data_IF_336750000247
#
_entry.id   IF_336750000247
#
_cell.length_a   1.000
_cell.length_b   1.000
_cell.length_c   1.000
_cell.angle_alpha   90.00
_cell.angle_beta   90.00
_cell.angle_gamma   90.00
#
_symmetry.space_group_name_H-M   'P 1'
#
loop_
_entity.id
_entity.type
_entity.pdbx_description
1 polymer ?
#
# COMPACT_ATOMS: atom_id res chain seq x y z
N UNK A 1 4.73 1.59 -7.71
CA UNK A 1 5.52 2.99 -7.82
C UNK A 1 4.10 4.48 -7.42
N UNK A 2 3.49 4.14 -8.62
CA UNK A 2 2.49 5.19 -9.06
C UNK A 2 1.42 5.68 -7.68
N UNK A 3 0.83 4.79 -6.97
CA UNK A 3 0.30 4.91 -5.43
C UNK A 3 1.80 5.37 -4.71
N UNK A 4 2.26 5.09 -4.12
CA UNK A 4 3.39 5.36 -3.58
C UNK A 4 3.44 6.33 -3.54
N UNK A 5 3.67 7.09 -5.09
CA UNK A 5 4.18 8.74 -4.97
C UNK A 5 3.14 9.44 -4.75
N UNK A 6 1.85 9.17 -4.80
CA UNK A 6 0.35 9.73 -5.09
C UNK A 6 0.33 9.71 -3.57
N UNK A 7 0.74 9.11 -2.86
CA UNK A 7 0.11 9.16 -1.36
C UNK A 7 1.18 10.32 -0.36
N UNK A 8 2.42 10.16 -1.14
CA UNK A 8 3.66 10.89 -0.66
C UNK A 8 2.97 12.66 -0.86
N UNK A 9 2.74 12.91 -2.15
CA UNK A 9 2.34 13.85 -2.66
C UNK A 9 0.97 14.44 -2.20
N UNK A 10 0.18 13.44 -1.99
CA UNK A 10 -1.08 14.09 -1.70
C UNK A 10 -1.02 14.18 0.16
N UNK A 11 -0.21 14.18 0.53
CA UNK A 11 0.13 14.28 2.27
C UNK A 11 0.63 15.85 1.96
N UNK A 12 1.44 15.70 0.97
CA UNK A 12 2.15 17.26 1.15
C UNK A 12 1.25 18.51 0.27
N UNK A 13 0.49 18.17 -0.30
CA UNK A 13 -0.23 18.69 -1.04
C UNK A 13 -1.17 19.33 0.41
N UNK A 14 -1.62 18.31 1.14
CA UNK A 14 -2.46 18.61 2.30
C UNK A 14 -1.97 19.72 3.18
N UNK A 15 -0.37 19.16 3.46
CA UNK A 15 0.22 20.15 4.52
C UNK A 15 0.55 20.87 3.69
N UNK A 16 0.51 21.55 2.60
CA UNK A 16 0.50 22.89 2.03
C UNK A 16 -0.24 23.87 1.90
N UNK A 17 -1.57 23.20 2.11
CA UNK A 17 -3.13 23.91 2.34
C UNK A 17 -3.38 24.53 3.82
N UNK A 18 -3.31 26.11 3.82
CA UNK A 18 -3.34 26.78 4.42
C UNK A 18 -4.95 26.95 5.45
N UNK A 19 -5.08 25.43 6.05
CA UNK A 19 -5.76 25.61 7.08
C UNK A 19 -6.26 26.48 7.79
N UNK A 20 -7.22 26.76 8.44
CA UNK A 20 -7.54 27.51 9.62
C UNK A 20 -7.44 27.28 10.81
N UNK A 21 -7.20 27.70 12.23
CA UNK A 21 -6.53 26.78 13.72
C UNK A 21 -7.91 26.08 13.90
N UNK A 22 -9.15 26.05 13.35
CA UNK A 22 -10.37 24.77 13.87
C UNK A 22 -10.00 23.86 12.40
N UNK A 23 -9.25 23.76 11.43
CA UNK A 23 -9.15 22.66 10.48
C UNK A 23 -7.73 22.03 10.64
N UNK A 24 -6.98 22.49 11.73
CA UNK A 24 -6.02 21.94 12.30
C UNK A 24 -5.94 20.51 12.86
N UNK A 25 -7.28 20.02 13.28
CA UNK A 25 -7.57 18.76 13.43
C UNK A 25 -8.00 17.81 12.83
N UNK A 26 -8.95 18.15 11.66
CA UNK A 26 -9.26 17.70 10.40
C UNK A 26 -8.14 16.97 9.35
N UNK A 27 -7.00 18.39 9.23
CA UNK A 27 -6.22 17.76 8.58
C UNK A 27 -5.09 17.06 8.93
N UNK A 28 -5.14 16.88 10.66
CA UNK A 28 -4.23 15.62 11.02
C UNK A 28 -4.72 14.77 10.86
N UNK A 29 -6.30 14.49 10.83
CA UNK A 29 -7.21 12.77 10.72
C UNK A 29 -7.30 12.70 9.32
N UNK A 30 -7.26 13.45 8.28
CA UNK A 30 -6.63 13.40 6.78
C UNK A 30 -5.53 12.21 6.65
N UNK A 31 -3.99 13.05 7.53
CA UNK A 31 -2.85 12.93 7.22
C UNK A 31 -2.90 11.49 7.54
N UNK A 32 -3.39 11.15 9.05
CA UNK A 32 -3.33 9.41 9.79
C UNK A 32 -4.21 8.71 8.61
N UNK A 33 -5.22 8.98 8.10
CA UNK A 33 -5.83 8.12 7.29
C UNK A 33 -5.24 8.06 6.05
N UNK A 34 -4.35 8.70 5.40
CA UNK A 34 -3.70 8.59 4.44
C UNK A 34 -2.10 7.67 4.64
N UNK A 35 -2.20 7.49 5.84
CA UNK A 35 -0.62 6.87 6.57
C UNK A 35 -1.80 5.15 6.46
N UNK A 36 -3.30 4.92 6.70
CA UNK A 36 -3.48 3.50 7.68
C UNK A 36 -4.27 3.66 6.09
N UNK A 37 -4.22 3.94 4.60
CA UNK A 37 -4.69 3.35 3.50
C UNK A 37 -4.04 1.88 3.17
N UNK A 38 -2.90 2.28 3.39
CA UNK A 38 -1.70 0.76 2.71
C UNK A 38 -1.88 0.20 3.71
N UNK A 39 -1.79 0.16 5.11
CA UNK A 39 -2.08 -0.95 5.96
C UNK A 39 -3.82 -1.54 5.80
N UNK A 40 -4.66 -0.66 5.19
CA UNK A 40 -5.68 -1.61 5.65
C UNK A 40 -6.16 -2.35 4.54
N UNK A 41 -5.74 -1.47 3.03
CA UNK A 41 -5.18 -2.18 2.07
C UNK A 41 -4.54 -3.42 1.87
N UNK A 42 -3.23 -3.93 2.45
CA UNK A 42 -2.85 -4.63 3.20
C UNK A 42 -3.75 -6.24 4.19
N UNK A 43 -3.93 -5.39 4.30
CA UNK A 43 -4.99 -6.23 5.47
C UNK A 43 -6.78 -7.01 4.67
N UNK A 44 -6.84 -6.00 3.93
CA UNK A 44 -7.43 -6.71 3.17
C UNK A 44 -7.33 -7.65 1.72
N UNK A 45 -6.20 -7.56 1.26
CA UNK A 45 -5.73 -8.77 0.41
C UNK A 45 -5.20 -9.75 1.17
N UNK A 46 -4.38 -9.85 2.25
CA UNK A 46 -4.08 -10.69 3.05
C UNK A 46 -5.18 -10.80 4.10
N UNK A 47 -5.26 -11.79 3.70
CA UNK A 47 -6.86 -12.79 4.83
C UNK A 47 -6.19 -13.43 6.21
N UNK A 48 -5.97 -12.55 6.76
CA UNK A 48 -5.32 -13.23 8.28
C UNK A 48 -4.75 -11.88 9.12
N UNK A 49 -4.41 -10.42 8.44
CA UNK A 49 -4.30 -9.34 9.33
C UNK A 49 -5.11 -9.27 10.97
N UNK A 50 -4.83 -8.95 11.76
CA UNK A 50 -5.65 -8.09 12.62
C UNK A 50 -5.09 -6.38 12.12
N UNK A 51 -6.43 -6.30 11.67
CA UNK A 51 -6.53 -4.64 11.09
C UNK A 51 -6.79 -4.15 12.37
N UNK A 52 -7.23 -4.44 13.59
CA UNK A 52 -7.68 -3.45 14.99
C UNK A 52 -6.53 -3.14 15.55
N UNK A 53 -4.76 -3.84 15.14
CA UNK A 53 -3.89 -3.79 16.03
C UNK A 53 -2.91 -2.96 15.24
N UNK A 54 -3.13 -3.40 13.87
CA UNK A 54 -2.17 -2.44 12.85
C UNK A 54 -2.74 -0.97 12.87
N UNK A 55 -3.62 -0.71 13.31
CA UNK A 55 -4.47 0.97 12.56
C UNK A 55 -4.64 1.71 14.20
N UNK A 56 -4.46 0.94 15.30
CA UNK A 56 -4.77 1.10 16.18
C UNK A 56 -3.54 2.50 17.19
N UNK A 57 -1.96 2.37 16.63
CA UNK A 57 -1.40 3.35 16.72
C UNK A 57 -2.06 5.06 15.90
N UNK A 58 -2.90 4.62 14.64
CA UNK A 58 -2.92 5.79 13.93
C UNK A 58 -3.73 6.56 13.70
N UNK A 59 -4.87 5.88 14.09
CA UNK A 59 -6.36 6.07 13.83
C UNK A 59 -7.20 6.50 15.34
N UNK A 60 -8.02 7.41 15.36
CA UNK A 60 -8.91 7.32 16.88
C UNK A 60 -9.86 6.02 17.02
N UNK A 61 -10.00 5.64 18.24
CA UNK A 61 -10.86 4.50 18.36
C UNK A 61 -12.30 4.78 17.71
N UNK A 62 -13.09 5.68 17.77
CA UNK A 62 -14.37 6.01 16.62
C UNK A 62 -14.24 5.58 15.55
N UNK A 63 -13.47 5.96 14.48
CA UNK A 63 -13.02 6.16 13.32
C UNK A 63 -12.35 4.35 13.24
N UNK A 64 -11.78 3.98 13.80
CA UNK A 64 -11.22 2.67 14.17
C UNK A 64 -12.79 1.48 14.22
N UNK A 65 -13.68 2.07 14.14
CA UNK A 65 -14.59 0.97 14.87
C UNK A 65 -15.56 1.26 13.31
N UNK A 66 -15.75 2.24 12.55
CA UNK A 66 -16.80 1.88 11.77
C UNK A 66 -15.62 1.32 10.66
N UNK A 67 -14.11 1.72 10.13
CA UNK A 67 -13.90 1.12 9.46
C UNK A 67 -13.58 -0.76 9.50
N UNK A 68 -13.56 -0.55 10.92
CA UNK A 68 -13.44 -2.44 11.04
C UNK A 68 -14.84 -3.25 11.04
N UNK A 69 -15.99 -2.13 10.94
CA UNK A 69 -17.28 -3.21 10.70
C UNK A 69 -17.55 -2.87 8.89
N UNK A 70 -16.90 -2.11 8.32
CA UNK A 70 -17.13 -1.61 7.09
C UNK A 70 -16.81 -3.07 6.18
N UNK A 71 -17.31 -3.54 5.02
CA UNK A 71 -17.79 -4.36 4.45
C UNK A 71 -16.34 -4.29 3.33
N UNK A 72 -15.95 -3.18 3.08
CA UNK A 72 -14.81 -2.70 1.86
C UNK A 72 -13.94 -1.49 2.89
N UNK A 73 -13.64 -2.06 3.33
CA UNK A 73 -12.31 -1.32 4.38
C UNK A 73 -11.70 -0.21 4.35
N UNK A 74 -10.52 -0.66 2.69
CA UNK A 74 -9.97 0.82 2.11
C UNK A 74 -10.62 1.28 1.28
N UNK A 75 -11.74 1.30 0.83
CA UNK A 75 -12.85 2.01 0.00
C UNK A 75 -13.62 2.99 1.08
N UNK A 76 -13.68 2.74 2.19
CA UNK A 76 -14.59 3.20 3.42
C UNK A 76 -13.28 4.40 3.50
N UNK A 77 -11.93 3.55 3.95
CA UNK A 77 -10.88 4.95 4.10
C UNK A 77 -10.79 6.17 3.37
N UNK A 78 -11.02 5.54 2.09
CA UNK A 78 -10.89 6.70 0.66
C UNK A 78 -12.42 7.87 0.89
N UNK A 79 -13.18 7.25 1.44
CA UNK A 79 -14.54 8.08 1.63
C UNK A 79 -13.85 9.11 2.83
N UNK A 80 -13.70 8.81 3.83
CA UNK A 80 -12.94 9.80 5.23
C UNK A 80 -11.81 10.65 4.50
N UNK A 81 -11.43 10.39 3.96
CA UNK A 81 -9.95 11.19 3.16
C UNK A 81 -10.90 12.29 2.02
N UNK A 82 -11.64 11.33 1.51
CA UNK A 82 -12.54 12.62 -0.08
C UNK A 82 -12.86 13.60 1.07
N UNK A 83 -14.08 13.17 2.27
CA UNK A 83 -15.35 14.29 3.29
C UNK A 83 -14.42 14.85 3.64
N UNK A 84 -12.81 14.87 4.91
CA UNK A 84 -12.40 15.34 5.36
C UNK A 84 -11.62 17.00 4.37
N UNK A 85 -11.09 15.84 3.78
CA UNK A 85 -10.81 17.08 2.03
C UNK A 85 -11.84 18.23 1.81
N UNK A 86 -13.26 17.88 1.43
CA UNK A 86 -13.99 18.75 0.99
C UNK A 86 -14.18 19.85 2.17
N UNK A 87 -14.33 18.96 3.37
CA UNK A 87 -14.44 20.42 4.73
C UNK A 87 -13.60 21.21 4.83
N UNK A 88 -11.93 21.00 4.72
CA UNK A 88 -10.75 21.69 4.44
C UNK A 88 -11.39 22.79 3.31
N UNK A 89 -11.48 23.85 3.11
CA UNK A 89 -12.23 25.39 2.03
C UNK A 89 -10.69 25.14 1.32
N UNK A 90 -10.73 24.42 0.01
CA UNK A 90 -9.25 24.57 -0.86
C UNK A 90 -10.03 25.24 -2.08
N UNK A 91 -9.11 25.42 -2.37
CA UNK A 91 -8.87 25.90 -4.21
C UNK A 91 -9.08 25.60 -5.14
N UNK A 92 -10.23 25.87 -6.28
CA UNK A 92 -10.38 24.54 -7.18
C UNK A 92 -9.16 24.29 -7.88
N UNK A 93 -8.14 24.60 -8.09
CA UNK A 93 -6.95 24.26 -9.15
C UNK A 93 -6.02 23.08 -7.92
N UNK A 94 -6.15 23.04 -6.72
CA UNK A 94 -5.95 21.82 -5.44
C UNK A 94 -6.44 20.55 -5.36
N UNK A 95 -7.91 21.42 -5.63
CA UNK A 95 -9.49 19.94 -5.42
C UNK A 95 -8.85 19.08 -6.70
N UNK A 96 -8.67 19.45 -7.86
CA UNK A 96 -8.61 18.60 -8.77
C UNK A 96 -7.15 18.01 -9.31
N UNK A 97 -6.93 18.61 -8.68
CA UNK A 97 -4.87 17.90 -7.78
C UNK A 97 -5.28 16.59 -7.28
N UNK A 98 -6.04 16.88 -6.27
CA UNK A 98 -6.37 15.87 -5.07
C UNK A 98 -6.99 15.10 -5.81
N UNK A 99 -8.15 15.59 -6.37
CA UNK A 99 -9.50 14.64 -6.84
C UNK A 99 -8.60 13.19 -7.71
N UNK A 100 -7.79 13.75 -8.65
CA UNK A 100 -6.66 12.95 -9.30
C UNK A 100 -6.13 11.94 -8.72
N UNK A 101 -5.91 12.40 -7.51
CA UNK A 101 -4.86 11.24 -6.79
C UNK A 101 -5.85 10.43 -6.11
N UNK A 102 -6.86 10.33 -5.46
CA UNK A 102 -7.87 9.99 -4.92
C UNK A 102 -8.08 8.75 -5.92
N UNK A 103 -8.52 9.21 -7.25
CA UNK A 103 -8.84 8.23 -8.34
C UNK A 103 -7.82 7.57 -8.41
N UNK A 104 -6.52 7.32 -8.35
CA UNK A 104 -5.10 6.61 -8.10
C UNK A 104 -5.37 5.46 -7.17
N UNK A 105 -5.94 6.10 -6.05
CA UNK A 105 -6.02 5.32 -4.64
C UNK A 105 -7.15 4.30 -5.20
N UNK A 106 -8.70 4.60 -5.74
CA UNK A 106 -9.57 3.58 -6.45
C UNK A 106 -8.88 2.53 -7.14
N UNK A 107 -7.88 3.31 -8.38
CA UNK A 107 -7.44 2.23 -9.41
C UNK A 107 -6.55 1.20 -8.74
N UNK A 108 -5.61 1.86 -7.86
CA UNK A 108 -4.80 0.73 -6.83
C UNK A 108 -5.91 -0.47 -6.54
N UNK A 109 -6.70 -0.03 -6.22
CA UNK A 109 -7.41 -1.03 -4.68
C UNK A 109 -8.14 -1.88 -6.16
N UNK A 110 -8.76 -1.32 -7.30
CA UNK A 110 -9.50 -2.38 -8.05
C UNK A 110 -8.15 -3.26 -8.96
N UNK A 111 -6.77 -2.54 -9.07
CA UNK A 111 -5.70 -3.78 -9.70
C UNK A 111 -5.85 -4.83 -8.48
N UNK A 112 -5.71 -4.12 -6.98
CA UNK A 112 -5.45 -5.85 -6.43
C UNK A 112 -6.52 -6.50 -6.25
N UNK A 113 -7.66 -5.90 -6.10
CA UNK A 113 -9.12 -6.92 -6.54
C UNK A 113 -9.03 -7.62 -8.11
N UNK A 114 -9.11 -7.26 -8.77
CA UNK A 114 -8.45 -7.77 -9.91
C UNK A 114 -7.66 -8.82 -9.63
N UNK A 115 -6.10 -8.79 -8.90
CA UNK A 115 -5.55 -10.13 -9.36
C UNK A 115 -5.84 -11.06 -8.23
N UNK A 116 -6.58 -10.39 -7.26
CA UNK A 116 -7.54 -11.46 -6.53
C UNK A 116 -8.76 -12.42 -7.41
N UNK A 117 -9.52 -11.52 -7.77
CA UNK A 117 -10.95 -12.13 -8.26
C UNK A 117 -10.55 -12.74 -9.40
N UNK A 118 -9.13 -12.79 -9.73
CA UNK A 118 -8.79 -14.06 -11.36
C UNK A 118 -8.05 -15.47 -10.52
N UNK A 119 -8.52 -16.05 -9.21
CA UNK A 119 -7.87 -17.01 -8.68
C UNK A 119 -7.66 -18.23 -9.80
N UNK A 120 -6.74 -19.05 -10.14
CA UNK A 120 -6.54 -19.88 -10.89
C UNK A 120 -7.56 -20.89 -10.01
N UNK A 121 -8.21 -21.74 -10.96
CA UNK A 121 -9.02 -22.77 -10.17
C UNK A 121 -8.76 -23.58 -8.91
N UNK A 122 -8.62 -23.66 -7.96
CA UNK A 122 -7.78 -24.66 -7.25
C UNK A 122 -8.06 -25.97 -7.72
N UNK A 123 -8.68 -26.30 -8.70
CA UNK A 123 -9.38 -28.08 -9.29
C UNK A 123 -8.09 -28.31 -10.22
N UNK A 124 -7.30 -27.13 -11.08
CA UNK A 124 -6.59 -27.15 -11.87
C UNK A 124 -4.78 -27.74 -11.28
N UNK A 125 -4.35 -27.12 -9.98
CA UNK A 125 -3.36 -27.28 -9.05
C UNK A 125 -3.49 -28.54 -8.53
N UNK A 126 -4.60 -28.76 -7.96
CA UNK A 126 -4.90 -30.45 -7.36
C UNK A 126 -4.75 -31.23 -8.33
N UNK A 127 -5.41 -31.20 -9.67
CA UNK A 127 -5.36 -32.00 -10.76
C UNK A 127 -3.87 -32.40 -11.28
N UNK A 128 -3.31 -31.27 -11.44
CA UNK A 128 -1.52 -31.38 -11.86
C UNK A 128 -1.10 -32.57 -10.88
N UNK A 129 -0.83 -32.01 -9.72
CA UNK A 129 -0.27 -32.45 -8.70
C UNK A 129 -0.72 -34.10 -8.75
N UNK A 130 -2.07 -34.58 -8.99
CA UNK A 130 -2.46 -35.57 -8.74
C UNK A 130 -1.80 -36.73 -10.25
N UNK A 131 -2.15 -36.20 -11.06
CA UNK A 131 -1.51 -36.65 -12.58
C UNK A 131 -0.12 -36.45 -12.34
N UNK A 132 0.86 -35.68 -11.99
CA UNK A 132 2.40 -35.83 -11.54
C UNK A 132 2.74 -37.06 -10.86
N UNK A 133 1.65 -37.33 -9.18
CA UNK A 133 2.10 -38.42 -8.38
C UNK A 133 1.73 -39.65 -9.36
N UNK A 134 1.15 -39.96 -10.06
CA UNK A 134 0.05 -40.98 -10.89
C UNK A 134 1.48 -41.53 -11.96
N UNK A 135 1.65 -40.44 -12.72
CA UNK A 135 2.88 -40.52 -13.90
C UNK A 135 4.32 -41.06 -13.27
N UNK A 136 5.02 -40.29 -11.70
CA UNK A 136 6.03 -40.84 -11.71
C UNK A 136 5.55 -42.47 -10.70
N UNK A 137 4.34 -42.87 -10.32
CA UNK A 137 4.38 -43.94 -9.65
C UNK A 137 4.39 -45.04 -10.94
N UNK A 138 3.90 -44.99 -12.08
CA UNK A 138 3.97 -45.73 -13.22
C UNK A 138 5.55 -45.61 -14.08
N UNK A 139 5.88 -44.90 -13.66
CA UNK A 139 7.46 -44.38 -14.36
C UNK A 139 8.78 -45.72 -14.26
N UNK A 140 8.48 -45.61 -13.06
CA UNK A 140 9.82 -46.77 -12.58
C UNK A 140 9.21 -48.45 -12.76
N UNK A 141 8.19 -48.84 -13.08
CA UNK A 141 7.55 -49.80 -13.53
C UNK A 141 7.48 -50.12 -14.73
N UNK A 142 7.59 -49.36 -16.01
CA UNK A 142 7.71 -49.31 -17.15
C UNK A 142 8.77 -49.39 -17.39
N UNK A 143 9.71 -48.79 -17.09
CA UNK A 143 11.66 -48.41 -17.18
C UNK A 143 12.50 -49.69 -16.41
N UNK A 144 11.37 -50.29 -15.72
CA UNK A 144 12.45 -51.59 -14.80
C UNK A 144 13.28 -52.42 -15.91
N UNK A 145 12.42 -52.68 -17.36
CA UNK A 145 13.17 -53.74 -18.31
C UNK A 145 14.50 -53.50 -18.92
N UNK A 146 14.27 -51.83 -19.15
CA UNK A 146 15.57 -50.85 -20.09
C UNK A 146 17.12 -51.14 -18.78
N UNK A 147 16.69 -50.33 -18.00
CA UNK A 147 17.29 -49.64 -17.15
C UNK A 147 17.64 -49.87 -15.61
N UNK A 148 16.99 -51.30 -15.22
CA UNK A 148 17.36 -52.28 -13.91
C UNK A 148 17.14 -50.96 -12.56
N UNK A 149 18.02 -50.82 -12.01
CA UNK A 149 18.88 -50.25 -10.53
C UNK A 149 18.68 -49.09 -10.83
N UNK A 150 19.15 -48.29 -12.12
CA UNK A 150 19.37 -47.12 -12.13
C UNK A 150 18.43 -46.11 -12.67
N UNK A 151 16.97 -47.03 -12.54
CA UNK A 151 15.37 -46.43 -12.75
C UNK A 151 15.17 -45.59 -11.43
N UNK A 152 15.33 -46.24 -10.49
CA UNK A 152 15.57 -45.72 -9.38
C UNK A 152 16.13 -44.10 -8.52
N UNK A 153 16.90 -44.06 -8.53
CA UNK A 153 17.91 -42.87 -8.61
C UNK A 153 17.45 -41.45 -10.10
N UNK A 154 17.14 -42.67 -11.25
CA UNK A 154 16.83 -41.38 -12.29
C UNK A 154 15.31 -40.86 -11.95
N UNK A 155 14.29 -41.96 -11.53
CA UNK A 155 13.23 -41.53 -11.25
C UNK A 155 12.65 -40.53 -10.11
N UNK A 156 14.09 -40.61 -9.06
CA UNK A 156 13.96 -39.97 -7.69
C UNK A 156 14.33 -38.23 -8.38
N UNK A 157 15.21 -37.94 -9.09
CA UNK A 157 16.08 -37.02 -10.03
C UNK A 157 14.74 -36.29 -10.52
N UNK A 158 14.19 -37.24 -11.54
CA UNK A 158 13.14 -36.42 -12.29
C UNK A 158 11.49 -35.97 -11.46
N UNK A 159 11.70 -36.61 -10.24
CA UNK A 159 10.48 -36.34 -9.20
C UNK A 159 10.72 -35.21 -8.71
N UNK A 160 12.16 -35.39 -8.50
CA UNK A 160 12.54 -34.06 -7.25
C UNK A 160 12.93 -33.06 -7.88
N UNK A 161 13.05 -32.74 -9.26
CA UNK A 161 12.58 -31.60 -10.22
C UNK A 161 11.07 -30.67 -10.98
N UNK A 162 10.44 -32.44 -11.28
CA UNK A 162 9.17 -32.04 -11.44
C UNK A 162 8.39 -31.14 -10.32
N UNK A 163 8.38 -32.04 -9.06
CA UNK A 163 7.54 -31.65 -7.96
C UNK A 163 7.99 -30.03 -7.26
N UNK A 164 9.70 -29.60 -7.82
CA UNK A 164 10.47 -28.67 -7.35
C UNK A 164 9.53 -27.60 -8.35
N UNK A 165 9.27 -27.85 -9.60
CA UNK A 165 8.66 -27.04 -11.08
C UNK A 165 6.91 -26.80 -10.11
N UNK A 166 6.36 -27.44 -9.76
CA UNK A 166 4.99 -27.33 -9.43
C UNK A 166 5.02 -26.79 -8.13
N UNK A 167 5.81 -27.02 -6.89
CA UNK A 167 5.67 -25.91 -5.79
C UNK A 167 5.85 -24.86 -6.48
N UNK A 168 6.50 -24.73 -7.07
CA UNK A 168 6.88 -23.13 -7.36
C UNK A 168 6.20 -22.52 -8.22
N UNK A 169 5.24 -23.22 -8.94
CA UNK A 169 4.17 -22.77 -9.73
C UNK A 169 2.88 -22.53 -8.57
N UNK A 170 2.63 -23.59 -7.29
CA UNK A 170 1.71 -22.84 -6.42
C UNK A 170 2.49 -21.23 -6.04
N UNK A 171 3.30 -20.82 -5.38
CA UNK A 171 3.74 -20.34 -5.00
C UNK A 171 3.67 -18.83 -6.10
N UNK A 172 3.69 -19.43 -7.13
CA UNK A 172 3.57 -18.11 -8.23
C UNK A 172 1.68 -17.78 -7.98
N UNK A 173 1.19 -18.62 -8.13
CA UNK A 173 -0.45 -18.85 -7.98
C UNK A 173 -0.82 -17.65 -6.88
N UNK A 174 -0.35 -17.76 -5.40
CA UNK A 174 -0.38 -16.74 -4.73
C UNK A 174 0.72 -15.62 -4.37
N UNK A 175 0.91 -14.61 -5.34
CA UNK A 175 1.54 -13.70 -4.87
C UNK A 175 1.44 -13.06 -3.53
N UNK A 176 0.50 -12.27 -3.44
CA UNK A 176 0.93 -11.55 -2.13
C UNK A 176 1.18 -11.86 -0.77
N UNK A 177 0.66 -13.30 -0.46
CA UNK A 177 1.73 -13.23 0.87
C UNK A 177 3.07 -13.36 0.86
N UNK A 178 3.89 -13.70 -0.22
CA UNK A 178 5.08 -13.61 -0.58
C UNK A 178 5.91 -12.53 -0.99
N UNK A 179 5.10 -11.14 -1.56
CA UNK A 179 5.56 -9.60 -1.10
C UNK A 179 5.40 -9.79 -0.52
N UNK A 180 6.52 -8.33 -0.13
CA UNK A 180 6.84 -8.31 1.38
C UNK A 180 6.29 -6.58 1.37
N UNK A 181 4.85 -6.65 1.74
CA UNK A 181 3.93 -6.09 1.88
C UNK A 181 4.38 -5.19 2.85
N UNK A 182 4.75 -5.89 4.37
CA UNK A 182 5.03 -5.42 5.37
C UNK A 182 6.27 -4.24 5.26
N UNK A 183 7.21 -3.98 4.32
CA UNK A 183 8.31 -3.61 3.81
C UNK A 183 7.89 -2.08 2.89
N UNK A 184 7.25 -2.70 1.88
CA UNK A 184 6.17 -1.78 1.28
C UNK A 184 5.67 -0.78 2.21
N UNK A 185 4.95 -0.95 3.14
CA UNK A 185 3.96 -0.25 4.17
C UNK A 185 4.79 0.46 4.63
N UNK A 186 5.91 -0.16 5.30
CA UNK A 186 6.37 0.97 6.31
C UNK A 186 7.85 2.08 5.30
N UNK A 187 7.97 1.57 4.12
CA UNK A 187 8.70 2.17 3.05
C UNK A 187 7.75 3.36 2.85
N UNK A 188 6.40 3.39 2.67
CA UNK A 188 5.47 3.96 2.47
C UNK A 188 5.23 5.08 3.71
N UNK A 189 5.30 4.31 5.14
CA UNK A 189 5.02 5.50 5.83
C UNK A 189 6.33 6.47 6.01
N UNK A 190 7.63 6.13 6.09
CA UNK A 190 8.94 6.55 6.05
C UNK A 190 8.59 7.94 5.03
N UNK A 191 8.17 7.73 3.69
CA UNK A 191 8.36 8.79 2.80
C UNK A 191 7.10 9.69 2.94
N UNK A 192 5.81 8.88 3.48
CA UNK A 192 5.11 10.13 3.94
C UNK A 192 5.95 11.23 4.71
N UNK A 193 6.00 10.68 5.90
CA UNK A 193 6.73 11.42 6.83
C UNK A 193 7.99 12.29 6.43
N UNK A 194 9.00 11.51 5.42
CA UNK A 194 9.44 12.20 5.06
C UNK A 194 9.65 13.88 4.27
N UNK A 195 7.92 13.38 3.48
CA UNK A 195 7.44 14.70 2.56
C UNK A 195 6.80 15.65 3.45
N UNK A 196 6.42 15.15 4.85
CA UNK A 196 5.66 16.17 5.75
C UNK A 196 6.63 16.76 6.03
N UNK A 197 7.61 16.43 6.79
CA UNK A 197 9.11 17.05 7.28
C UNK A 197 9.53 17.89 6.65
N UNK A 198 9.94 17.70 4.79
CA UNK A 198 10.44 18.50 4.08
C UNK A 198 9.80 19.50 3.79
N UNK A 199 8.48 19.30 4.43
CA UNK A 199 7.56 20.67 3.67
C UNK A 199 7.42 21.61 5.11
N UNK A 200 7.29 20.91 6.13
CA UNK A 200 7.12 21.59 7.47
C UNK A 200 8.64 22.83 7.08
N UNK A 201 9.88 21.76 6.71
CA UNK A 201 11.38 22.62 6.94
C UNK A 201 11.25 23.83 5.69
N UNK A 202 10.46 24.15 4.83
CA UNK A 202 10.61 24.59 3.80
C UNK A 202 9.48 25.48 3.84
N UNK A 203 8.41 25.27 4.64
CA UNK A 203 7.78 26.33 5.26
C UNK A 203 8.09 27.38 6.38
N UNK A 204 8.91 26.57 7.45
CA UNK A 204 9.25 27.24 8.42
C UNK A 204 11.06 28.35 8.09
N UNK A 205 11.19 27.91 7.01
CA UNK A 205 12.72 28.65 6.32
C UNK A 205 11.56 29.73 5.55
N UNK A 206 10.67 29.70 4.98
CA UNK A 206 10.07 30.70 3.82
C UNK A 206 9.40 31.84 4.82
N UNK A 207 8.76 31.17 5.99
CA UNK A 207 8.63 32.54 6.88
C UNK A 207 9.83 32.93 7.84
N UNK A 208 10.55 32.42 7.90
CA UNK A 208 11.78 33.03 8.89
C UNK A 208 12.55 34.56 7.33
N UNK A 209 12.35 33.70 6.80
CA UNK A 209 12.99 34.92 5.58
C UNK A 209 12.38 35.96 5.01
N UNK A 210 10.77 35.40 5.61
CA UNK A 210 9.74 37.20 5.38
C UNK A 210 10.07 37.97 6.03
N UNK A 211 9.54 37.11 7.49
CA UNK A 211 10.46 38.34 8.70
C UNK A 211 11.76 38.69 8.70
N UNK A 212 12.60 38.35 8.36
CA UNK A 212 13.75 39.19 8.45
C UNK A 212 13.72 39.77 6.63
N UNK A 213 12.88 39.94 6.09
CA UNK A 213 12.81 40.90 5.08
C UNK A 213 11.81 42.24 5.35
N UNK A 214 10.91 41.90 6.17
CA UNK A 214 9.85 42.70 6.99
C UNK A 214 10.89 43.69 7.60
N UNK A 215 11.65 43.34 8.41
CA UNK A 215 12.37 43.71 9.58
C UNK A 215 13.50 44.88 9.05
N UNK A 216 14.00 44.04 8.16
CA UNK A 216 15.22 45.10 6.87
C UNK A 216 14.36 46.16 6.19
N UNK A 217 13.09 46.39 5.99
CA UNK A 217 12.16 47.55 5.57
C UNK A 217 12.26 48.41 6.10
N UNK A 218 11.77 48.21 7.64
CA UNK A 218 11.78 48.62 9.13
C UNK A 218 13.14 49.61 9.43
N UNK A 219 14.42 49.05 9.39
CA UNK A 219 15.53 49.65 9.22
C UNK A 219 15.90 50.79 8.71
N UNK A 220 15.59 50.73 7.13
CA UNK A 220 16.02 52.09 6.29
C UNK A 220 15.24 53.41 6.45
N UNK A 221 14.57 53.26 7.26
CA UNK A 221 13.18 54.37 7.48
C UNK A 221 13.93 55.78 7.88
N UNK A 222 14.83 55.86 8.67
CA UNK A 222 14.99 56.81 9.62
C UNK A 222 16.97 57.03 9.47
N UNK A 223 16.97 58.22 8.80
CA UNK A 223 17.97 59.07 8.90
C UNK A 223 17.39 60.22 8.21
N UNK A 224 16.85 61.08 8.89
CA UNK A 224 16.80 62.85 8.76
C UNK A 224 17.01 63.38 9.70
N UNK A 225 18.69 63.84 9.83
CA UNK A 225 18.48 65.10 10.76
C UNK A 225 19.83 65.13 10.20
#
# INVERSE_FOLDING_TARGET
MRVLAGASELAGLVMGVRARVEDLGVKRAVLGYIEAFPVALKCHVISGSNIRADLKNLLEEDDLDVIVSAKHRPRCLIEFITQGLQTLQLEEPNRNIMESKISSFHEGIGVCEQLMGIPIPLSYTRLTSRFLVLWHLTLPIILWDDCNWIVVPATFISAASLFCIEEVGVLIEEPFPMLALDELCKQLHESIQEAMAIENAVHMRLAAKKKRHSESHHINGWSNS
#
